data_IF_435470442824
#
_entry.id   IF_435470442824
#
_cell.length_a   1.000
_cell.length_b   1.000
_cell.length_c   1.000
_cell.angle_alpha   90.00
_cell.angle_beta   90.00
_cell.angle_gamma   90.00
#
_symmetry.space_group_name_H-M   'P 1'
#
loop_
_entity.id
_entity.type
_entity.pdbx_description
1 polymer ?
#
# COMPACT_ATOMS: atom_id res chain seq x y z
N UNK A 1 -18.26 -3.59 -20.59
CA UNK A 1 -18.82 -5.38 -21.14
C UNK A 1 -18.23 -6.35 -21.04
N UNK A 2 -18.37 -7.59 -20.72
CA UNK A 2 -17.20 -8.86 -20.94
C UNK A 2 -17.19 -8.78 -22.51
N UNK A 3 -18.20 -8.84 -23.44
CA UNK A 3 -18.25 -8.93 -24.92
C UNK A 3 -17.65 -7.60 -25.76
N UNK A 4 -17.30 -6.71 -25.49
CA UNK A 4 -16.69 -5.17 -25.74
C UNK A 4 -15.09 -5.71 -26.46
N UNK A 5 -14.51 -5.16 -27.45
CA UNK A 5 -13.30 -5.20 -27.90
C UNK A 5 -12.50 -4.61 -27.05
N UNK A 6 -11.29 -4.36 -26.56
CA UNK A 6 -10.32 -3.71 -25.75
C UNK A 6 -10.43 -2.41 -26.41
N UNK A 7 -10.38 -2.14 -27.80
CA UNK A 7 -10.72 -0.84 -28.72
C UNK A 7 -11.79 -0.11 -28.13
N UNK A 8 -12.47 -0.89 -27.92
CA UNK A 8 -14.09 0.19 -27.69
C UNK A 8 -14.18 0.40 -26.10
N UNK A 9 -13.51 -0.63 -25.07
CA UNK A 9 -13.36 -0.88 -23.90
C UNK A 9 -12.88 0.69 -23.26
N UNK A 10 -11.44 0.84 -24.03
CA UNK A 10 -10.63 1.73 -23.68
C UNK A 10 -11.30 3.45 -24.07
N UNK A 11 -10.86 3.31 -25.26
CA UNK A 11 -11.41 4.87 -26.26
C UNK A 11 -13.27 4.54 -26.91
N UNK A 12 -13.28 4.06 -26.39
CA UNK A 12 -15.24 3.63 -27.03
C UNK A 12 -15.52 4.15 -28.33
N UNK A 13 -16.59 4.67 -28.77
CA UNK A 13 -16.37 4.80 -30.63
C UNK A 13 -15.85 6.13 -31.14
N UNK A 14 -14.94 6.55 -29.87
CA UNK A 14 -14.17 7.53 -30.75
C UNK A 14 -13.15 7.30 -32.19
N UNK A 15 -12.96 7.91 -33.26
CA UNK A 15 -12.08 7.63 -34.69
C UNK A 15 -10.57 7.38 -33.99
N UNK A 16 -10.05 6.42 -35.16
CA UNK A 16 -8.73 6.17 -34.92
C UNK A 16 -7.90 7.66 -34.58
N UNK A 17 -8.08 8.80 -35.75
CA UNK A 17 -7.46 9.64 -35.96
C UNK A 17 -7.84 10.87 -34.31
N UNK A 18 -9.05 10.63 -33.81
CA UNK A 18 -8.74 11.26 -32.37
C UNK A 18 -7.84 10.67 -31.28
N UNK A 19 -8.10 10.07 -31.03
CA UNK A 19 -7.10 9.22 -29.93
C UNK A 19 -5.55 9.23 -30.23
N UNK A 20 -5.25 8.33 -31.56
CA UNK A 20 -4.07 8.08 -32.47
C UNK A 20 -3.63 8.99 -32.31
N UNK A 21 -3.70 10.59 -32.72
CA UNK A 21 -2.97 11.84 -32.87
C UNK A 21 -2.75 12.27 -31.63
N UNK A 22 -3.32 12.26 -30.27
CA UNK A 22 -3.08 12.19 -29.09
C UNK A 22 -1.54 11.90 -28.23
N UNK A 23 -0.72 12.41 -28.19
CA UNK A 23 1.07 11.66 -27.85
C UNK A 23 0.31 10.89 -26.23
N UNK A 24 -0.73 11.68 -25.62
CA UNK A 24 -0.90 11.23 -24.35
C UNK A 24 -1.20 10.05 -24.33
N UNK A 25 -2.49 10.10 -25.61
CA UNK A 25 -3.07 8.12 -24.97
C UNK A 25 -2.07 7.37 -25.47
N UNK A 26 -1.16 7.36 -26.99
CA UNK A 26 -0.42 6.80 -27.41
C UNK A 26 0.55 6.45 -26.02
N UNK A 27 1.09 7.13 -25.10
CA UNK A 27 1.85 6.68 -24.05
C UNK A 27 1.42 5.71 -23.06
N UNK A 28 0.25 5.89 -22.80
CA UNK A 28 -0.72 5.18 -21.59
C UNK A 28 -1.16 4.23 -22.62
N UNK A 29 -1.20 4.00 -23.85
CA UNK A 29 -1.54 2.47 -24.35
C UNK A 29 -0.50 2.02 -24.25
N UNK A 30 0.93 2.29 -24.92
CA UNK A 30 2.07 1.52 -24.43
C UNK A 30 2.63 1.42 -23.52
N UNK A 31 2.17 2.36 -22.05
CA UNK A 31 3.00 1.87 -20.98
C UNK A 31 2.60 0.94 -20.15
N UNK A 32 0.70 0.82 -20.51
CA UNK A 32 -0.13 -0.71 -19.79
C UNK A 32 -0.80 -1.55 -20.56
N UNK A 33 -1.22 -1.76 -21.89
CA UNK A 33 -1.33 -2.27 -22.14
C UNK A 33 -0.77 -3.12 -23.61
N UNK A 34 0.37 -2.59 -23.49
CA UNK A 34 1.25 -2.92 -25.07
C UNK A 34 1.54 -4.48 -25.23
N UNK A 35 1.02 -5.38 -24.17
CA UNK A 35 0.91 -6.52 -24.74
C UNK A 35 -0.18 -7.52 -24.44
N UNK A 36 -1.41 -6.26 -24.72
CA UNK A 36 -2.58 -6.88 -24.68
C UNK A 36 -3.47 -6.83 -25.94
N UNK A 37 -4.37 -7.75 -26.45
CA UNK A 37 -4.55 -7.86 -28.01
C UNK A 37 -5.68 -6.60 -28.12
N UNK A 38 -5.09 -5.56 -28.91
CA UNK A 38 -6.27 -4.49 -28.94
C UNK A 38 -7.80 -4.78 -29.54
N UNK A 39 -7.68 -5.73 -30.39
CA UNK A 39 -9.05 -6.17 -30.99
C UNK A 39 -9.84 -7.56 -30.14
N UNK A 40 -8.81 -7.63 -29.48
CA UNK A 40 -9.31 -9.11 -28.12
C UNK A 40 -10.10 -8.92 -27.52
N UNK A 41 -11.61 -9.33 -27.12
CA UNK A 41 -12.67 -8.92 -26.35
C UNK A 41 -11.91 -9.17 -24.63
N UNK A 42 -12.67 -8.18 -24.07
CA UNK A 42 -12.32 -8.04 -22.40
C UNK A 42 -12.81 -9.84 -21.64
N UNK A 43 -13.75 -10.21 -22.23
CA UNK A 43 -14.22 -11.15 -21.27
C UNK A 43 -13.16 -12.34 -21.42
N UNK A 44 -12.33 -12.38 -22.33
CA UNK A 44 -11.12 -13.17 -22.43
C UNK A 44 -9.75 -12.83 -22.06
N UNK A 45 -9.47 -11.53 -21.21
CA UNK A 45 -8.57 -11.40 -20.72
C UNK A 45 -8.20 -11.62 -19.46
N UNK A 46 -7.21 -11.63 -19.02
CA UNK A 46 -6.61 -12.16 -17.28
C UNK A 46 -7.23 -11.24 -16.53
N UNK A 47 -7.56 -10.96 -15.25
CA UNK A 47 -7.77 -10.42 -14.14
C UNK A 47 -6.83 -9.14 -14.18
N UNK A 48 -5.41 -9.22 -14.36
CA UNK A 48 -4.70 -8.05 -14.30
C UNK A 48 -4.51 -7.52 -15.77
N UNK A 49 -5.01 -8.03 -16.81
CA UNK A 49 -4.54 -7.15 -18.17
C UNK A 49 -6.28 -6.49 -18.04
N UNK A 50 -7.64 -7.10 -17.51
CA UNK A 50 -8.51 -5.91 -17.54
C UNK A 50 -8.71 -4.80 -16.65
N UNK A 51 -7.73 -5.37 -15.54
CA UNK A 51 -7.58 -4.19 -14.80
C UNK A 51 -6.96 -2.94 -15.48
N UNK A 52 -5.42 -3.12 -16.07
CA UNK A 52 -4.67 -2.22 -16.43
C UNK A 52 -5.39 -1.54 -17.92
N UNK A 53 -6.64 -2.47 -18.49
CA UNK A 53 -7.22 -1.77 -19.58
C UNK A 53 -8.14 -1.10 -18.46
N UNK A 54 -8.90 -1.09 -17.51
CA UNK A 54 -9.87 0.04 -16.83
C UNK A 54 -9.02 1.27 -16.66
N UNK A 55 -7.40 1.13 -16.12
CA UNK A 55 -7.04 1.96 -16.07
C UNK A 55 -6.26 2.92 -17.04
N UNK A 56 -6.47 2.21 -18.19
CA UNK A 56 -5.69 3.07 -19.19
C UNK A 56 -6.69 4.00 -19.67
N UNK A 57 -8.08 3.61 -19.76
CA UNK A 57 -9.14 4.10 -19.67
C UNK A 57 -9.75 5.39 -18.98
N UNK A 58 -9.47 5.57 -17.93
CA UNK A 58 -9.50 5.99 -16.86
C UNK A 58 -8.61 7.22 -16.44
N UNK A 59 -7.06 6.89 -17.47
CA UNK A 59 -6.27 7.81 -17.24
C UNK A 59 -5.93 8.26 -18.39
N UNK A 60 -6.70 8.41 -19.77
CA UNK A 60 -6.82 8.79 -21.27
C UNK A 60 -8.14 9.57 -20.55
N UNK A 61 -9.07 9.71 -19.93
CA UNK A 61 -9.67 10.50 -19.41
C UNK A 61 -9.24 11.79 -19.14
N UNK A 62 -10.13 13.17 -19.73
CA UNK A 62 -9.74 14.06 -19.11
C UNK A 62 -10.60 14.68 -17.62
N UNK A 63 -9.99 14.47 -16.82
CA UNK A 63 -10.54 14.48 -15.12
C UNK A 63 -9.52 15.35 -14.42
N UNK A 64 -10.60 16.33 -13.68
CA UNK A 64 -9.96 17.21 -12.58
C UNK A 64 -9.55 16.64 -11.40
N UNK A 65 -10.20 15.52 -11.15
CA UNK A 65 -10.00 14.45 -9.86
C UNK A 65 -9.73 13.16 -9.79
N UNK A 66 -8.72 12.63 -9.61
CA UNK A 66 -8.60 10.96 -10.03
C UNK A 66 -8.58 10.23 -8.42
N UNK A 67 -9.55 9.27 -8.59
CA UNK A 67 -9.51 8.44 -7.56
C UNK A 67 -8.95 6.77 -7.97
N UNK A 68 -7.49 6.73 -7.05
CA UNK A 68 -7.05 5.27 -7.22
C UNK A 68 -7.30 4.97 -6.36
N UNK A 69 -7.68 3.29 -6.22
CA UNK A 69 -7.67 2.30 -5.24
C UNK A 69 -6.94 1.18 -5.54
N UNK A 70 -5.88 1.19 -5.34
CA UNK A 70 -4.91 -0.31 -5.22
C UNK A 70 -4.11 -0.22 -6.71
N UNK A 71 -3.93 0.73 -7.61
CA UNK A 71 -3.53 1.06 -8.56
C UNK A 71 -2.47 -0.21 -8.99
N UNK A 72 -1.45 -0.13 -7.84
CA UNK A 72 -0.26 -0.85 -8.43
C UNK A 72 -0.48 -2.28 -8.04
N UNK A 73 -1.68 -2.76 -7.73
CA UNK A 73 -2.01 -4.34 -7.89
C UNK A 73 -1.97 -4.79 -9.51
N UNK A 74 -1.08 -6.38 -9.20
CA UNK A 74 -0.85 -6.60 -10.26
C UNK A 74 -0.10 -5.91 -11.71
N UNK A 75 0.04 -5.15 -11.59
CA UNK A 75 1.47 -4.09 -12.10
C UNK A 75 2.94 -5.04 -11.66
N UNK A 76 3.72 -4.82 -12.85
CA UNK A 76 4.78 -5.20 -12.84
C UNK A 76 5.76 -4.04 -12.25
N UNK A 77 7.28 -3.70 -11.48
CA UNK A 77 8.02 -2.96 -11.30
C UNK A 77 8.03 -1.62 -12.55
N UNK A 78 8.38 -1.75 -13.37
CA UNK A 78 8.33 -1.61 -14.80
C UNK A 78 6.87 -0.38 -15.36
N UNK A 79 5.92 -1.26 -15.52
CA UNK A 79 4.64 -0.28 -15.06
C UNK A 79 4.25 0.50 -13.52
N UNK A 80 4.35 -0.18 -12.75
CA UNK A 80 4.53 1.30 -11.44
C UNK A 80 5.63 2.15 -11.78
N UNK A 81 6.35 1.80 -12.10
CA UNK A 81 7.23 3.37 -12.63
C UNK A 81 6.85 4.27 -13.66
N UNK A 82 6.60 3.47 -14.42
CA UNK A 82 5.81 4.25 -15.82
C UNK A 82 4.49 5.33 -15.36
N UNK A 83 3.83 4.22 -14.39
CA UNK A 83 2.28 4.65 -13.97
C UNK A 83 2.97 6.12 -12.90
N UNK A 84 3.86 6.28 -12.19
CA UNK A 84 4.19 7.09 -10.92
C UNK A 84 4.77 8.30 -12.11
N UNK A 85 5.49 7.97 -12.83
CA UNK A 85 5.98 9.25 -13.79
C UNK A 85 4.76 10.08 -14.36
N UNK A 86 3.87 9.25 -14.64
CA UNK A 86 2.47 10.05 -15.57
C UNK A 86 1.79 10.55 -14.48
N UNK A 87 1.58 9.96 -13.66
CA UNK A 87 0.75 11.23 -12.51
C UNK A 87 0.86 11.93 -12.25
N UNK A 88 2.47 11.81 -11.98
CA UNK A 88 3.51 13.19 -11.58
C UNK A 88 3.15 14.19 -12.86
N UNK A 89 3.43 14.00 -13.55
CA UNK A 89 3.44 14.65 -14.89
C UNK A 89 1.94 15.41 -15.66
N UNK A 90 0.62 14.57 -14.70
CA UNK A 90 -0.73 14.94 -15.14
C UNK A 90 -1.31 15.80 -15.59
N UNK A 91 -1.20 16.81 -14.59
CA UNK A 91 -1.48 18.17 -14.17
C UNK A 91 0.08 19.29 -13.97
N UNK A 92 -0.24 20.62 -14.57
CA UNK A 92 0.42 21.64 -14.16
C UNK A 92 0.37 22.02 -12.66
N UNK A 93 1.35 22.88 -11.80
CA UNK A 93 1.16 23.37 -10.65
C UNK A 93 0.33 23.92 -10.28
N UNK A 94 -0.52 23.32 -9.42
CA UNK A 94 -1.88 23.97 -9.31
C UNK A 94 -2.95 23.75 -9.74
N UNK A 95 -3.27 22.29 -10.91
CA UNK A 95 -4.53 22.21 -11.34
C UNK A 95 -5.16 20.76 -10.93
N UNK A 96 -5.61 20.03 -11.05
CA UNK A 96 -6.35 18.59 -10.82
C UNK A 96 -6.14 18.43 -8.88
N UNK A 97 -6.50 17.05 -9.03
CA UNK A 97 -6.45 16.06 -7.47
C UNK A 97 -6.14 15.52 -7.93
N UNK A 98 -5.46 14.48 -6.72
CA UNK A 98 -5.47 13.00 -6.99
C UNK A 98 -5.53 12.04 -5.24
N UNK A 99 -6.41 11.13 -5.31
CA UNK A 99 -6.61 11.01 -4.42
C UNK A 99 -6.08 9.06 -4.07
N UNK A 100 -5.08 8.57 -3.31
CA UNK A 100 -4.55 7.31 -3.72
C UNK A 100 -4.35 6.70 -2.47
N UNK A 101 -5.09 5.16 -2.59
CA UNK A 101 -5.17 4.14 -1.90
C UNK A 101 -4.38 3.26 -2.17
N UNK A 102 -3.16 3.02 -1.50
CA UNK A 102 -2.58 1.42 -1.76
C UNK A 102 -1.51 1.28 -0.69
N UNK A 103 -0.75 0.10 -0.22
CA UNK A 103 -0.29 -0.78 -0.14
C UNK A 103 1.40 0.00 -0.38
N UNK A 104 1.77 0.10 -1.38
CA UNK A 104 2.83 0.62 -1.97
C UNK A 104 3.35 1.64 -1.64
N UNK A 105 4.34 1.24 -0.79
CA UNK A 105 5.47 2.78 0.37
C UNK A 105 6.03 3.40 -0.64
N UNK A 106 6.81 2.29 -1.90
CA UNK A 106 7.21 3.66 -3.27
C UNK A 106 6.73 4.62 -3.24
N UNK A 107 5.39 4.00 -4.23
CA UNK A 107 4.88 4.55 -5.13
C UNK A 107 4.05 5.90 -4.10
N UNK A 108 3.29 5.69 -3.14
CA UNK A 108 3.41 6.48 -2.12
C UNK A 108 3.95 7.48 -2.05
N UNK A 109 5.53 7.79 -1.41
CA UNK A 109 6.57 8.54 -1.86
C UNK A 109 6.97 9.25 -3.35
N UNK A 110 6.86 8.46 -4.34
CA UNK A 110 7.36 9.12 -5.28
C UNK A 110 5.91 10.40 -6.37
N UNK A 111 4.89 9.72 -5.80
CA UNK A 111 3.79 10.32 -6.27
C UNK A 111 2.72 11.28 -5.04
N UNK A 112 2.49 11.30 -4.22
CA UNK A 112 1.91 12.05 -2.94
C UNK A 112 2.78 12.73 -2.36
N UNK A 113 2.10 14.28 -2.42
CA UNK A 113 2.44 15.49 -1.56
C UNK A 113 2.02 15.68 -0.38
N UNK A 114 1.11 14.80 0.01
CA UNK A 114 0.76 14.74 1.44
C UNK A 114 0.32 13.05 2.05
N UNK A 115 -0.03 12.89 3.56
CA UNK A 115 -0.70 11.26 3.40
C UNK A 115 -1.66 11.96 4.61
N UNK A 116 -2.80 10.96 4.13
CA UNK A 116 -3.92 10.98 5.38
C UNK A 116 -3.68 10.19 6.01
N UNK A 117 -4.15 9.81 7.16
CA UNK A 117 -3.57 8.54 8.45
C UNK A 117 -5.29 8.32 8.64
N UNK A 118 -6.08 7.50 8.42
CA UNK A 118 -7.82 6.71 9.06
C UNK A 118 -7.21 6.05 9.53
N UNK A 119 -8.03 6.49 11.02
CA UNK A 119 -7.47 5.13 12.45
C UNK A 119 -8.97 6.10 13.40
N UNK A 120 -9.58 4.75 13.98
CA UNK A 120 -10.39 5.58 15.09
C UNK A 120 -11.49 6.37 14.57
N UNK A 121 -11.72 6.46 12.99
CA UNK A 121 -13.14 7.61 13.00
C UNK A 121 -12.80 8.78 12.90
N UNK A 122 -11.16 8.91 12.68
CA UNK A 122 -10.47 10.28 12.47
C UNK A 122 -9.57 10.58 11.08
N UNK A 123 -9.58 11.23 10.90
CA UNK A 123 -8.71 11.38 9.33
C UNK A 123 -7.34 12.18 9.83
N UNK A 124 -6.19 12.08 10.02
CA UNK A 124 -5.03 12.87 10.47
C UNK A 124 -4.43 12.71 9.15
N UNK A 125 -3.68 14.26 8.72
CA UNK A 125 -3.12 15.04 7.17
C UNK A 125 -1.68 15.28 7.90
N UNK A 126 -0.64 14.54 7.21
CA UNK A 126 0.39 14.54 7.15
C UNK A 126 1.12 15.62 6.00
N UNK A 127 2.30 16.45 5.62
CA UNK A 127 2.49 16.81 4.73
C UNK A 127 3.94 15.76 4.42
N UNK A 128 4.21 15.73 2.77
CA UNK A 128 5.45 14.94 2.58
C UNK A 128 4.92 13.30 1.79
N UNK A 129 5.66 12.83 1.30
CA UNK A 129 5.45 11.35 1.13
C UNK A 129 5.27 10.35 2.03
N UNK A 130 5.37 9.21 1.88
CA UNK A 130 5.18 7.89 2.93
C UNK A 130 6.05 8.02 4.23
N UNK A 131 7.39 8.41 3.32
CA UNK A 131 9.07 8.17 4.20
C UNK A 131 8.44 9.23 5.39
N UNK A 132 8.21 10.65 4.75
CA UNK A 132 7.78 11.86 5.82
C UNK A 132 7.19 11.79 6.46
N UNK A 133 5.62 10.96 6.51
CA UNK A 133 4.55 10.51 7.26
C UNK A 133 5.71 9.71 8.51
N UNK A 134 5.87 8.29 8.20
CA UNK A 134 6.54 7.77 9.10
C UNK A 134 7.50 8.41 10.16
N UNK A 135 8.02 9.51 9.72
CA UNK A 135 9.20 10.38 10.54
C UNK A 135 8.12 11.11 12.04
N UNK A 136 7.13 12.13 11.05
CA UNK A 136 6.33 12.65 11.72
C UNK A 136 5.35 11.64 12.76
N UNK A 137 5.08 10.44 12.39
CA UNK A 137 4.01 9.59 12.92
C UNK A 137 4.72 9.24 14.26
N UNK A 138 6.69 8.60 14.31
CA UNK A 138 7.32 8.70 15.15
C UNK A 138 7.09 9.31 16.49
N UNK A 139 7.69 10.53 15.88
CA UNK A 139 7.68 12.06 16.84
C UNK A 139 5.98 12.29 17.09
N UNK A 140 4.77 12.19 16.90
CA UNK A 140 4.07 12.08 17.30
C UNK A 140 3.50 11.47 18.32
N UNK A 141 4.15 10.10 18.03
CA UNK A 141 3.74 9.03 18.80
C UNK A 141 4.74 9.03 19.92
N UNK A 142 6.18 9.89 19.83
CA UNK A 142 6.58 10.10 21.47
C UNK A 142 6.55 10.91 21.96
N UNK A 143 5.63 12.36 21.18
CA UNK A 143 5.54 13.40 22.12
C UNK A 143 3.96 13.36 23.15
N UNK A 144 3.10 12.09 22.44
CA UNK A 144 2.36 11.30 23.25
C UNK A 144 2.46 10.63 24.51
N UNK A 145 3.43 9.76 23.84
CA UNK A 145 3.97 9.31 25.09
C UNK A 145 4.58 10.05 26.47
N UNK A 146 5.07 11.25 26.14
CA UNK A 146 5.53 11.73 27.26
C UNK A 146 4.71 13.15 27.57
N UNK A 147 3.73 13.52 27.26
CA UNK A 147 2.61 13.94 28.03
C UNK A 147 1.96 12.82 28.76
N UNK A 148 1.79 11.76 28.02
CA UNK A 148 1.13 10.56 28.58
C UNK A 148 1.23 9.87 30.38
N UNK A 149 2.94 9.80 30.48
CA UNK A 149 3.73 9.77 30.91
C UNK A 149 3.20 11.27 32.64
N UNK A 150 3.21 12.48 31.76
CA UNK A 150 3.49 13.78 32.33
C UNK A 150 1.84 13.70 33.09
N UNK A 151 1.19 13.22 32.36
CA UNK A 151 -0.67 13.37 32.77
C UNK A 151 0.09 11.99 33.92
N UNK A 152 0.18 10.99 34.21
CA UNK A 152 0.11 9.53 34.99
C UNK A 152 0.70 10.02 36.24
N UNK A 153 2.02 10.45 36.23
CA UNK A 153 2.74 11.55 37.11
C UNK A 153 2.16 12.48 38.27
N UNK A 154 1.39 13.06 37.29
CA UNK A 154 0.36 14.27 37.81
C UNK A 154 -0.48 13.84 38.64
N UNK A 155 -1.57 12.43 37.98
CA UNK A 155 -2.32 11.65 38.74
C UNK A 155 -2.05 11.08 40.02
N UNK A 156 -0.77 10.26 39.85
CA UNK A 156 -0.46 9.76 40.81
C UNK A 156 -0.09 10.88 42.24
N UNK A 157 0.47 12.17 41.83
CA UNK A 157 0.65 13.03 43.21
C UNK A 157 -0.84 13.60 43.55
N UNK A 158 -1.46 13.73 42.59
CA UNK A 158 -3.16 14.33 43.02
C UNK A 158 -3.90 12.98 43.82
N UNK A 159 -3.24 11.64 43.21
CA UNK A 159 -4.28 10.74 43.72
C UNK A 159 -3.78 10.40 45.46
N UNK A 160 -2.47 10.32 45.68
CA UNK A 160 -1.43 10.89 47.21
C UNK A 160 -1.93 12.02 47.95
N UNK A 161 -2.18 12.71 47.38
CA UNK A 161 -2.51 13.96 47.99
C UNK A 161 -4.65 13.52 48.42
N UNK A 162 -5.31 13.51 47.42
CA UNK A 162 -6.55 12.89 48.54
C UNK A 162 -6.43 11.77 48.69
N UNK A 163 -5.86 10.44 49.19
CA UNK A 163 -5.37 9.69 49.87
C UNK A 163 -4.85 10.20 51.30
N UNK A 164 -4.22 11.08 51.52
CA UNK A 164 -3.43 12.02 52.65
C UNK A 164 -5.05 12.46 53.31
N UNK A 165 -5.40 12.24 54.93
CA UNK A 165 -6.30 12.97 55.44
C UNK A 165 -6.20 14.43 55.55
N UNK A 166 -7.20 14.86 55.13
CA UNK A 166 -7.36 16.50 55.24
C UNK A 166 -6.69 16.77 56.72
N UNK A 167 -5.59 17.75 56.83
CA UNK A 167 -5.16 18.46 58.05
C UNK A 167 -6.09 19.04 58.72
N UNK A 168 -6.23 18.61 59.94
CA UNK A 168 -7.32 19.08 61.30
C UNK A 168 -8.09 21.22 60.83
N UNK A 169 -8.38 21.35 60.06
CA UNK A 169 -9.06 22.34 59.88
C UNK A 169 -9.11 22.86 58.48
N UNK A 170 -9.18 22.24 57.01
CA UNK A 170 -8.98 22.76 56.02
C UNK A 170 -9.83 21.71 54.85
N UNK A 171 -11.27 21.89 54.72
CA UNK A 171 -12.14 20.99 53.52
C UNK A 171 -11.38 20.87 52.38
N UNK A 172 -11.09 19.60 51.68
CA UNK A 172 -10.92 19.54 50.44
C UNK A 172 -11.35 20.29 49.56
N UNK A 173 -10.64 21.39 48.66
CA UNK A 173 -11.63 22.43 47.52
C UNK A 173 -12.25 20.86 46.80
N UNK A 174 -13.69 21.32 46.51
CA UNK A 174 -14.16 20.37 45.55
C UNK A 174 -14.09 20.47 43.96
N UNK A 175 -13.58 21.93 43.49
CA UNK A 175 -13.03 21.69 42.39
C UNK A 175 -12.02 20.57 42.48
N UNK A 176 -10.91 20.27 42.96
CA UNK A 176 -9.58 19.86 42.71
C UNK A 176 -9.85 18.41 42.92
N UNK A 177 -10.74 17.98 43.55
CA UNK A 177 -11.71 16.66 43.74
C UNK A 177 -12.27 16.34 42.54
N UNK A 178 -12.87 16.71 41.54
CA UNK A 178 -13.62 16.84 40.57
C UNK A 178 -12.50 16.63 39.38
N UNK A 179 -11.42 17.79 39.37
CA UNK A 179 -10.30 17.24 38.24
C UNK A 179 -9.32 16.67 38.71
N UNK A 180 -9.29 15.62 39.12
CA UNK A 180 -8.29 14.81 39.79
C UNK A 180 -9.20 13.23 39.06
N UNK A 181 -10.33 13.64 39.74
CA UNK A 181 -11.11 12.37 38.65
C UNK A 181 -11.59 12.30 37.74
N UNK A 182 -11.44 13.40 36.66
CA UNK A 182 -11.58 13.64 35.18
C UNK A 182 -10.05 13.00 34.79
N UNK A 183 -9.12 13.28 35.38
CA UNK A 183 -8.04 13.44 35.28
C UNK A 183 -7.14 11.81 35.29
N UNK A 184 -8.24 10.88 36.15
CA UNK A 184 -8.18 9.96 36.55
C UNK A 184 -9.24 8.48 35.26
N UNK A 185 -9.86 9.38 34.98
CA UNK A 185 -11.10 8.62 34.21
C UNK A 185 -10.69 8.79 32.48
N UNK A 186 -9.53 9.60 32.62
CA UNK A 186 -9.43 9.44 31.19
C UNK A 186 -8.01 8.67 30.88
N UNK A 187 -8.35 7.15 30.68
CA UNK A 187 -7.40 6.39 29.95
C UNK A 187 -7.13 5.80 28.81
N UNK A 188 -6.40 6.04 28.14
CA UNK A 188 -6.01 5.52 26.61
C UNK A 188 -5.73 4.18 26.69
N UNK A 189 -6.86 3.56 25.54
CA UNK A 189 -6.65 1.47 25.10
C UNK A 189 -5.17 1.41 25.25
N UNK A 190 -4.55 0.67 25.93
CA UNK A 190 -3.71 0.09 25.93
C UNK A 190 -3.14 -1.12 24.60
N UNK A 191 -2.73 -0.44 23.48
CA UNK A 191 -2.44 -1.17 22.89
C UNK A 191 -1.18 -3.01 23.09
N UNK A 192 -1.30 -3.85 23.01
CA UNK A 192 -0.56 -5.18 23.44
C UNK A 192 0.10 -5.09 22.27
N UNK A 193 1.72 -4.90 22.04
CA UNK A 193 2.47 -5.37 21.00
C UNK A 193 3.54 -6.15 21.61
N UNK A 194 3.02 -6.94 22.85
CA UNK A 194 3.93 -8.11 23.17
C UNK A 194 3.04 -9.48 22.61
N UNK A 195 1.84 -10.00 21.54
CA UNK A 195 1.85 -11.14 20.74
C UNK A 195 2.55 -11.06 19.72
N UNK A 196 2.61 -10.23 18.95
CA UNK A 196 3.53 -10.85 17.98
C UNK A 196 4.64 -10.98 17.90
N UNK A 197 5.49 -11.03 19.20
CA UNK A 197 7.05 -10.98 18.75
C UNK A 197 7.42 -12.56 19.75
N UNK A 198 6.01 -13.71 20.37
CA UNK A 198 6.09 -14.94 20.54
C UNK A 198 5.95 -15.80 19.35
N UNK A 199 5.71 -15.84 18.31
CA UNK A 199 5.24 -16.78 17.54
C UNK A 199 6.33 -16.37 16.76
N UNK A 200 7.50 -16.02 16.55
CA UNK A 200 8.48 -16.08 15.66
C UNK A 200 9.30 -16.90 15.94
N UNK A 201 9.54 -17.70 16.76
CA UNK A 201 10.96 -18.74 17.61
C UNK A 201 10.29 -20.34 17.22
N UNK A 202 10.12 -20.66 15.92
CA UNK A 202 10.47 -21.85 15.64
C UNK A 202 11.82 -22.72 15.29
N UNK A 203 12.31 -23.45 15.91
CA UNK A 203 13.83 -24.05 15.44
C UNK A 203 13.53 -24.49 13.87
N UNK A 204 13.85 -24.03 12.89
CA UNK A 204 14.23 -24.37 11.46
C UNK A 204 15.76 -24.67 11.32
N UNK A 205 16.11 -26.24 10.97
CA UNK A 205 17.21 -26.75 10.61
C UNK A 205 18.06 -25.83 9.92
N UNK A 206 19.13 -25.88 9.55
CA UNK A 206 20.28 -25.57 8.81
C UNK A 206 19.81 -25.46 7.39
N UNK A 207 18.74 -26.57 6.73
CA UNK A 207 18.70 -26.36 4.84
C UNK A 207 17.08 -26.27 5.37
N UNK A 208 16.50 -25.79 4.86
CA UNK A 208 14.96 -25.29 4.29
C UNK A 208 14.31 -25.87 3.35
N UNK A 209 14.89 -25.48 2.23
CA UNK A 209 14.42 -25.51 0.84
C UNK A 209 15.66 -25.75 0.16
N UNK A 210 16.42 -27.09 -0.71
CA UNK A 210 17.27 -27.18 -1.76
C UNK A 210 16.40 -27.78 -2.67
N UNK A 211 16.78 -26.41 -3.94
CA UNK A 211 15.91 -26.43 -5.62
C UNK A 211 17.53 -26.82 -6.26
N UNK A 212 17.38 -27.75 -7.00
CA UNK A 212 18.64 -28.23 -7.73
C UNK A 212 18.45 -28.61 -9.12
N UNK A 213 18.71 -28.16 -10.47
CA UNK A 213 18.69 -28.20 -11.30
C UNK A 213 17.09 -29.21 -11.62
N UNK A 214 16.51 -28.01 -11.65
CA UNK A 214 14.88 -27.62 -11.83
C UNK A 214 14.50 -26.93 -12.80
N UNK A 215 13.84 -27.07 -13.72
CA UNK A 215 13.21 -26.90 -15.27
C UNK A 215 11.61 -27.32 -14.86
N UNK A 216 10.91 -26.07 -14.89
CA UNK A 216 9.54 -25.57 -15.07
C UNK A 216 8.80 -24.74 -15.77
N UNK A 217 7.63 -25.70 -16.22
CA UNK A 217 6.92 -24.99 -17.49
C UNK A 217 5.49 -25.39 -17.44
N UNK A 218 4.87 -24.78 -18.56
CA UNK A 218 3.31 -25.22 -18.87
C UNK A 218 3.31 -26.03 -20.03
N UNK A 219 1.51 -26.13 -20.43
CA UNK A 219 1.33 -26.77 -21.82
C UNK A 219 0.82 -25.20 -21.91
N UNK A 220 1.00 -24.61 -23.09
CA UNK A 220 0.55 -23.75 -24.38
C UNK A 220 -1.26 -24.07 -24.49
N UNK A 221 -2.02 -22.89 -25.15
CA UNK A 221 -3.04 -23.12 -25.44
C UNK A 221 -2.92 -24.39 -26.56
N UNK A 222 -2.25 -24.71 -27.34
CA UNK A 222 -1.83 -25.34 -28.20
C UNK A 222 -1.29 -26.89 -28.03
N UNK A 223 -1.39 -27.08 -26.58
CA UNK A 223 -0.71 -28.05 -26.00
C UNK A 223 0.95 -27.96 -25.93
N UNK A 224 1.35 -27.83 -26.88
CA UNK A 224 3.07 -27.00 -26.96
C UNK A 224 3.51 -27.25 -25.27
N UNK A 225 4.80 -27.56 -24.83
CA UNK A 225 5.33 -27.18 -23.59
C UNK A 225 6.22 -25.68 -23.98
N UNK A 226 5.66 -25.46 -23.10
CA UNK A 226 6.69 -23.90 -22.87
C UNK A 226 7.42 -23.82 -21.59
N UNK A 227 8.30 -23.76 -21.31
CA UNK A 227 9.61 -23.67 -20.57
C UNK A 227 9.70 -22.67 -20.23
N UNK A 228 9.61 -22.18 -18.41
CA UNK A 228 9.54 -21.19 -18.09
C UNK A 228 10.53 -20.90 -17.16
N UNK A 229 11.13 -21.83 -16.81
CA UNK A 229 11.87 -21.79 -15.56
C UNK A 229 13.13 -23.38 -16.78
N UNK A 230 14.63 -22.86 -16.24
CA UNK A 230 15.58 -23.59 -17.02
C UNK A 230 17.11 -23.79 -15.94
N UNK A 231 17.32 -24.56 -15.66
CA UNK A 231 18.85 -25.22 -15.06
C UNK A 231 18.82 -23.88 -13.58
N UNK A 232 17.21 -24.34 -12.66
CA UNK A 232 16.91 -23.30 -11.14
C UNK A 232 17.59 -23.96 -10.08
N UNK A 233 19.11 -23.86 -9.86
CA UNK A 233 19.40 -24.08 -8.68
C UNK A 233 19.57 -23.05 -7.71
N UNK A 234 19.07 -23.14 -6.33
CA UNK A 234 18.74 -22.43 -5.27
C UNK A 234 18.87 -23.14 -3.98
N UNK A 235 19.68 -23.00 -2.81
CA UNK A 235 19.55 -23.32 -2.29
C UNK A 235 19.36 -22.20 -0.50
N UNK A 236 18.20 -22.53 0.15
CA UNK A 236 17.44 -21.67 0.71
C UNK A 236 17.83 -21.97 2.24
N UNK A 237 18.44 -21.17 3.01
CA UNK A 237 19.00 -21.75 4.57
C UNK A 237 18.15 -20.51 5.54
N UNK A 238 17.90 -21.25 6.95
CA UNK A 238 17.17 -20.69 7.89
C UNK A 238 17.93 -19.18 8.17
N UNK A 239 16.49 -18.78 8.25
CA UNK A 239 16.83 -17.28 8.55
C UNK A 239 16.93 -16.37 6.99
N UNK A 240 17.31 -16.74 5.96
CA UNK A 240 17.02 -16.21 4.69
C UNK A 240 16.21 -15.49 4.13
N UNK A 241 15.96 -14.56 3.65
CA UNK A 241 14.97 -13.38 3.21
C UNK A 241 15.45 -13.08 1.54
N UNK A 242 14.26 -13.55 0.77
CA UNK A 242 14.46 -13.05 -0.64
C UNK A 242 13.68 -12.00 -0.83
N UNK A 243 13.34 -10.94 -2.02
CA UNK A 243 12.43 -10.73 -2.67
C UNK A 243 13.02 -11.05 -4.18
N UNK A 244 11.71 -11.51 -4.65
CA UNK A 244 11.87 -12.64 -6.21
C UNK A 244 11.26 -11.08 -7.11
N UNK A 245 12.09 -10.81 -7.79
CA UNK A 245 11.87 -9.45 -8.44
C UNK A 245 11.87 -10.10 -10.51
N UNK A 246 10.98 -9.14 -11.15
CA UNK A 246 10.59 -9.85 -12.30
C UNK A 246 9.41 -9.18 -12.99
N UNK A 247 9.08 -8.82 -14.43
CA UNK A 247 8.30 -8.98 -15.06
C UNK A 247 6.63 -9.99 -15.12
N UNK A 248 5.79 -9.67 -15.26
CA UNK A 248 4.71 -10.12 -15.17
C UNK A 248 5.06 -11.09 -16.39
N UNK A 249 4.34 -12.54 -16.47
CA UNK A 249 4.77 -13.36 -16.79
C UNK A 249 6.42 -14.16 -16.68
N UNK A 250 7.06 -13.50 -15.99
CA UNK A 250 8.50 -14.32 -15.98
C UNK A 250 8.61 -15.39 -15.05
N UNK A 251 7.71 -15.89 -14.59
CA UNK A 251 7.89 -17.30 -13.78
C UNK A 251 7.90 -16.69 -12.56
N UNK A 252 7.59 -15.79 -11.97
CA UNK A 252 7.77 -15.87 -10.46
C UNK A 252 6.78 -16.61 -9.32
N UNK A 253 5.38 -16.80 -10.08
CA UNK A 253 4.40 -18.34 -9.60
C UNK A 253 4.77 -19.13 -9.55
N UNK A 254 5.58 -19.86 -10.32
CA UNK A 254 5.87 -20.76 -11.40
C UNK A 254 7.23 -20.85 -10.07
N UNK A 255 8.25 -20.17 -9.92
CA UNK A 255 9.07 -20.71 -8.80
C UNK A 255 8.43 -20.98 -7.88
N UNK A 256 7.76 -20.29 -7.11
CA UNK A 256 6.76 -20.52 -5.94
C UNK A 256 6.26 -21.70 -5.65
N UNK A 257 5.35 -22.17 -6.85
CA UNK A 257 4.94 -23.84 -7.54
C UNK A 257 5.84 -24.82 -7.23
N UNK A 258 6.72 -24.35 -7.35
CA UNK A 258 8.53 -25.14 -7.34
C UNK A 258 8.96 -25.67 -5.85
N UNK A 259 8.56 -24.63 -4.94
CA UNK A 259 8.78 -24.63 -3.73
C UNK A 259 8.08 -25.12 -2.84
#
# INVERSE_FOLDING_TARGET
VDTDTVHHAVVGDAPEYEWASSPRTRQILAGLISDVPWEGTVGELSGGQRRRVDLARLLIGDYDVLMLDEPTNHLDMRTINWLARHLKARWQRGQGAMLVVTHDRWFLDEVCTSMWEVHDGQVDPFEGGYSAYILQRVERDRMAAVTEERRRNMARKELAWLSRGAQARSTKPKFRVEAARELIADVPPVRDELELKRLAVSRLGKQVIDVIDVDAGYADTDGAPKQVLSDVTWLIGAGDRYGLLGENGAGKSTLLDVI
#
